data_IF_095547511335
#
_entry.id   IF_095547511335
#
_cell.length_a   1.000
_cell.length_b   1.000
_cell.length_c   1.000
_cell.angle_alpha   90.00
_cell.angle_beta   90.00
_cell.angle_gamma   90.00
#
_symmetry.space_group_name_H-M   'P 1'
#
loop_
_entity.id
_entity.type
_entity.pdbx_description
1 polymer ?
#
# COMPACT_ATOMS: atom_id res chain seq x y z
N UNK A 1 -6.25 10.27 -51.39
CA UNK A 1 -5.15 9.90 -49.86
C UNK A 1 -5.38 11.48 -49.06
N UNK A 2 -5.49 11.99 -48.29
CA UNK A 2 -5.41 12.86 -47.20
C UNK A 2 -4.14 13.44 -46.73
N UNK A 3 -2.84 13.71 -47.23
CA UNK A 3 -1.84 14.20 -46.72
C UNK A 3 -1.79 14.52 -45.43
N UNK A 4 -1.41 14.03 -44.30
CA UNK A 4 -1.21 14.72 -43.04
C UNK A 4 -0.41 15.91 -42.90
N UNK A 5 -1.20 16.69 -42.32
CA UNK A 5 -0.30 18.17 -41.85
C UNK A 5 0.73 17.93 -40.94
N UNK A 6 0.89 16.81 -40.10
CA UNK A 6 2.20 16.43 -39.28
C UNK A 6 3.38 15.63 -40.07
N UNK A 7 4.86 16.31 -39.46
CA UNK A 7 5.57 16.13 -40.05
C UNK A 7 6.12 14.54 -39.83
N UNK A 8 4.99 13.54 -38.76
CA UNK A 8 5.11 12.59 -38.47
C UNK A 8 3.69 11.71 -39.54
N UNK A 9 4.48 10.53 -40.18
CA UNK A 9 3.03 9.74 -40.69
C UNK A 9 2.34 8.95 -39.87
N UNK A 10 1.04 8.57 -40.18
CA UNK A 10 0.36 7.43 -39.66
C UNK A 10 1.16 6.32 -39.54
N UNK A 11 1.03 5.08 -38.72
CA UNK A 11 1.43 3.98 -38.83
C UNK A 11 0.45 3.44 -40.30
N UNK A 12 1.63 2.13 -41.37
CA UNK A 12 0.94 1.71 -42.03
C UNK A 12 0.07 0.07 -41.61
N UNK A 13 -1.26 0.19 -41.19
CA UNK A 13 -1.82 -0.78 -41.04
C UNK A 13 -1.80 -2.04 -41.93
N UNK A 14 -1.75 -1.48 -43.49
CA UNK A 14 -2.27 -2.47 -44.56
C UNK A 14 -1.84 -3.66 -43.89
N UNK A 15 -1.03 -4.31 -43.39
CA UNK A 15 -0.57 -5.61 -43.00
C UNK A 15 -0.97 -6.05 -41.76
N UNK A 16 -1.45 -5.43 -40.88
CA UNK A 16 -2.34 -5.89 -39.79
C UNK A 16 -3.06 -6.71 -40.04
N UNK A 17 -2.94 -8.09 -39.45
CA UNK A 17 -3.81 -9.14 -39.06
C UNK A 17 -4.73 -8.90 -37.85
N UNK A 18 -6.28 -9.10 -37.66
CA UNK A 18 -7.08 -9.19 -37.08
C UNK A 18 -7.66 -10.74 -36.92
N UNK A 19 -8.02 -11.25 -35.19
CA UNK A 19 -8.74 -12.19 -34.70
C UNK A 19 -10.03 -12.32 -34.19
N UNK A 20 -10.86 -13.43 -34.24
CA UNK A 20 -11.75 -13.09 -33.39
C UNK A 20 -11.93 -13.32 -31.98
N UNK A 21 -12.51 -12.59 -31.73
CA UNK A 21 -12.29 -12.62 -29.55
C UNK A 21 -12.36 -13.49 -29.02
N UNK A 22 -13.78 -14.47 -29.67
CA UNK A 22 -13.97 -16.05 -28.78
C UNK A 22 -12.74 -16.97 -29.57
N UNK A 23 -12.05 -16.80 -29.87
CA UNK A 23 -10.77 -17.76 -30.74
C UNK A 23 -9.70 -17.46 -29.53
N UNK A 24 -9.67 -16.76 -28.42
CA UNK A 24 -8.49 -16.26 -27.85
C UNK A 24 -8.71 -16.58 -26.37
N UNK A 25 -8.29 -17.59 -25.61
CA UNK A 25 -8.39 -17.67 -24.29
C UNK A 25 -8.77 -16.44 -23.43
N UNK A 26 -9.83 -16.49 -22.72
CA UNK A 26 -9.80 -14.98 -21.82
C UNK A 26 -9.47 -15.73 -19.96
N UNK A 27 -8.95 -14.25 -19.55
CA UNK A 27 -8.08 -14.36 -17.65
C UNK A 27 -9.43 -14.19 -16.86
N UNK A 28 -10.40 -13.17 -17.72
CA UNK A 28 -11.47 -12.87 -17.43
C UNK A 28 -12.83 -12.97 -17.16
N UNK A 29 -14.03 -13.43 -17.12
CA UNK A 29 -15.35 -13.65 -17.31
C UNK A 29 -16.04 -12.60 -15.98
N UNK A 30 -17.61 -12.34 -16.70
CA UNK A 30 -18.52 -11.72 -15.97
C UNK A 30 -18.84 -12.15 -14.42
N UNK A 31 -18.68 -13.96 -14.53
CA UNK A 31 -18.71 -14.40 -12.75
C UNK A 31 -17.50 -14.18 -12.04
N UNK A 32 -16.47 -13.24 -12.41
CA UNK A 32 -15.40 -12.54 -11.56
C UNK A 32 -16.12 -10.87 -11.02
N UNK A 33 -17.03 -10.38 -11.70
CA UNK A 33 -17.65 -8.98 -11.63
C UNK A 33 -17.65 -9.07 -9.79
N UNK A 34 -17.19 -8.07 -9.72
CA UNK A 34 -17.94 -7.30 -8.30
C UNK A 34 -19.19 -6.88 -8.30
N UNK A 35 -20.14 -6.82 -6.73
CA UNK A 35 -21.04 -6.51 -6.52
C UNK A 35 -21.24 -5.26 -6.07
N UNK A 36 -22.37 -3.89 -6.98
CA UNK A 36 -22.30 -2.35 -6.03
C UNK A 36 -22.50 -3.21 -4.61
N UNK A 37 -21.64 -2.20 -3.55
CA UNK A 37 -22.40 -1.72 -2.07
C UNK A 37 -23.66 -1.20 -2.10
N UNK A 38 -24.29 -1.71 -1.35
CA UNK A 38 -25.84 -0.91 -1.02
C UNK A 38 -25.92 -0.06 0.12
N UNK A 39 -26.66 1.17 -0.06
CA UNK A 39 -26.37 2.06 1.40
C UNK A 39 -27.50 1.41 2.19
N UNK A 40 -26.32 1.76 3.35
CA UNK A 40 -27.02 1.22 4.86
C UNK A 40 -26.53 -0.29 4.92
N UNK A 41 -25.71 -0.89 3.97
CA UNK A 41 -24.83 -2.28 3.73
C UNK A 41 -23.78 -2.34 5.18
N UNK A 42 -22.85 -3.23 5.34
CA UNK A 42 -21.81 -3.29 6.20
C UNK A 42 -20.70 -3.48 5.35
N UNK A 43 -20.10 -2.90 6.12
CA UNK A 43 -18.25 -3.30 5.58
C UNK A 43 -17.93 -4.43 4.76
N UNK A 44 -18.43 -5.52 6.18
CA UNK A 44 -18.68 -7.24 5.59
C UNK A 44 -19.19 -7.65 4.29
N UNK A 45 -20.31 -6.54 4.12
CA UNK A 45 -21.01 -7.19 2.67
C UNK A 45 -19.87 -6.19 1.78
N UNK A 46 -20.11 -5.24 2.14
CA UNK A 46 -18.86 -4.56 0.97
C UNK A 46 -17.52 -5.10 0.67
N UNK A 47 -16.66 -6.26 1.12
CA UNK A 47 -15.49 -6.90 1.01
C UNK A 47 -16.43 -8.53 0.35
N UNK A 48 -17.58 -8.52 0.76
CA UNK A 48 -17.71 -9.59 -0.01
C UNK A 48 -18.63 -9.34 -1.25
N UNK A 49 -18.86 -8.08 -1.46
CA UNK A 49 -18.73 -7.92 -3.19
C UNK A 49 -17.91 -7.42 -4.09
N UNK A 50 -16.39 -7.40 -3.58
CA UNK A 50 -15.27 -7.42 -3.91
C UNK A 50 -15.23 -8.37 -5.22
N UNK A 51 -14.57 -8.22 -6.31
CA UNK A 51 -14.31 -9.20 -7.31
C UNK A 51 -13.28 -9.83 -6.64
N UNK A 52 -12.91 -11.09 -6.99
CA UNK A 52 -12.64 -11.86 -6.57
C UNK A 52 -10.85 -12.16 -7.69
N UNK A 53 -10.50 -11.23 -7.75
CA UNK A 53 -9.09 -11.09 -8.52
C UNK A 53 -7.96 -10.02 -8.65
N UNK A 54 -7.04 -9.79 -9.00
CA UNK A 54 -6.53 -9.58 -8.54
C UNK A 54 -5.84 -9.05 -7.50
N UNK A 55 -5.77 -7.23 -6.77
CA UNK A 55 -5.50 -6.97 -5.46
C UNK A 55 -6.77 -7.54 -4.23
N UNK A 56 -7.71 -7.27 -4.95
CA UNK A 56 -8.79 -7.57 -4.25
C UNK A 56 -9.14 -9.31 -3.51
N UNK A 57 -8.55 -10.30 -4.23
CA UNK A 57 -8.54 -11.89 -4.34
C UNK A 57 -7.47 -11.19 -3.52
N UNK A 58 -6.02 -10.83 -3.47
CA UNK A 58 -4.68 -10.78 -2.42
C UNK A 58 -5.11 -10.36 -1.54
N UNK A 59 -6.22 -9.34 -1.02
CA UNK A 59 -6.60 -8.99 0.24
C UNK A 59 -7.48 -9.96 0.88
N UNK A 60 -8.29 -11.09 0.66
CA UNK A 60 -8.92 -11.87 0.82
C UNK A 60 -8.08 -12.83 1.65
N UNK A 61 -7.30 -13.38 0.78
CA UNK A 61 -6.21 -14.53 0.82
C UNK A 61 -5.21 -14.22 1.98
N UNK A 62 -4.94 -12.68 2.38
CA UNK A 62 -3.56 -12.06 3.13
C UNK A 62 -4.72 -12.08 4.84
N UNK A 63 -5.70 -11.32 4.40
CA UNK A 63 -6.78 -11.52 5.79
C UNK A 63 -7.00 -12.64 6.11
N UNK A 64 -7.30 -13.74 5.84
CA UNK A 64 -7.69 -15.28 5.90
C UNK A 64 -6.18 -15.87 6.71
N UNK A 65 -5.04 -15.59 5.75
CA UNK A 65 -3.78 -16.42 6.13
C UNK A 65 -3.25 -15.82 7.41
N UNK A 66 -3.22 -14.36 7.65
CA UNK A 66 -3.20 -14.10 9.33
C UNK A 66 -3.91 -14.44 10.60
N UNK A 67 -5.10 -14.56 10.10
CA UNK A 67 -5.96 -15.18 11.04
C UNK A 67 -5.86 -16.70 11.17
N UNK A 68 -5.43 -17.57 10.18
CA UNK A 68 -4.99 -18.96 10.10
C UNK A 68 -4.03 -19.28 11.13
N UNK A 69 -3.20 -18.28 10.63
CA UNK A 69 -1.96 -18.25 11.49
C UNK A 69 -1.74 -17.79 12.94
N UNK A 70 -2.79 -16.76 13.45
CA UNK A 70 -3.48 -16.88 14.74
C UNK A 70 -3.88 -17.38 15.20
N UNK A 71 -5.09 -18.36 15.17
CA UNK A 71 -5.56 -19.22 15.35
C UNK A 71 -4.61 -20.99 15.97
N UNK A 72 -3.77 -21.22 14.80
CA UNK A 72 -2.80 -21.83 15.01
C UNK A 72 -1.67 -21.50 15.83
N UNK A 73 -1.60 -20.17 16.38
CA UNK A 73 -0.69 -19.94 17.57
C UNK A 73 0.64 -19.53 17.16
N UNK A 74 0.62 -19.06 15.41
CA UNK A 74 1.94 -18.89 14.88
C UNK A 74 1.91 -17.39 14.89
N UNK A 75 3.59 -16.80 15.02
CA UNK A 75 3.94 -15.59 14.45
C UNK A 75 3.71 -14.96 13.38
N UNK A 76 3.27 -13.72 13.41
CA UNK A 76 2.56 -12.53 12.33
C UNK A 76 4.10 -11.56 12.51
N UNK A 77 4.73 -11.75 11.14
CA UNK A 77 6.09 -10.78 11.51
C UNK A 77 5.20 -9.53 10.38
N UNK A 78 5.58 -7.96 10.36
CA UNK A 78 5.17 -7.34 9.37
C UNK A 78 6.36 -6.55 9.16
N UNK A 79 6.77 -6.51 8.33
CA UNK A 79 7.54 -5.82 7.12
C UNK A 79 7.11 -4.27 6.46
N UNK A 80 7.70 -3.40 7.07
CA UNK A 80 6.60 -2.30 6.90
C UNK A 80 8.16 -0.76 6.57
N UNK A 81 7.54 -0.43 5.15
CA UNK A 81 8.60 1.12 5.77
C UNK A 81 7.98 2.16 6.53
N UNK A 82 8.69 2.96 7.02
CA UNK A 82 8.29 4.10 7.70
C UNK A 82 7.04 5.39 7.32
N UNK A 83 6.21 4.94 5.89
CA UNK A 83 5.38 5.39 5.38
C UNK A 83 3.85 5.03 6.42
N UNK A 84 4.29 3.96 6.72
CA UNK A 84 2.99 3.68 7.07
C UNK A 84 2.91 4.40 8.78
N UNK A 85 3.99 4.50 9.11
CA UNK A 85 3.60 5.38 10.46
C UNK A 85 3.56 6.81 10.49
N UNK A 86 4.13 7.40 9.18
CA UNK A 86 4.08 8.80 9.05
C UNK A 86 2.71 9.35 8.88
N UNK A 87 2.06 8.09 8.12
CA UNK A 87 0.84 8.16 7.43
C UNK A 87 -0.13 7.86 8.83
N UNK A 88 -0.19 7.95 9.86
CA UNK A 88 -0.93 7.41 11.13
C UNK A 88 -1.98 6.52 11.05
N UNK A 89 -1.23 5.33 10.80
CA UNK A 89 -1.32 4.45 10.97
C UNK A 89 -1.17 3.51 12.15
N UNK A 90 0.08 3.73 12.91
CA UNK A 90 0.16 3.73 14.07
C UNK A 90 -0.88 3.21 15.07
N UNK A 91 -2.04 3.87 15.40
CA UNK A 91 -2.94 3.58 16.07
C UNK A 91 -3.72 2.08 15.76
N UNK A 92 -3.74 1.93 14.41
CA UNK A 92 -4.32 0.85 13.76
C UNK A 92 -3.33 -0.62 13.79
N UNK A 93 -1.96 -0.55 13.61
CA UNK A 93 -0.67 -1.65 14.48
C UNK A 93 -0.76 -1.75 15.70
N UNK A 94 -1.00 -0.82 16.41
CA UNK A 94 -1.49 -0.67 18.12
C UNK A 94 -2.48 -1.45 18.62
N UNK A 95 -3.83 -1.49 17.79
CA UNK A 95 -4.76 -2.25 18.18
C UNK A 95 -4.27 -3.98 17.32
N UNK A 96 -4.24 -4.05 16.71
CA UNK A 96 -3.36 -5.25 15.72
C UNK A 96 -2.84 -6.13 17.07
N UNK A 97 -1.53 -5.60 17.43
CA UNK A 97 -0.84 -6.08 17.97
C UNK A 97 -1.36 -5.99 19.52
N UNK A 98 -2.36 -5.59 20.14
CA UNK A 98 -3.11 -6.11 21.20
C UNK A 98 -4.13 -6.80 21.28
N UNK A 99 -4.72 -7.31 19.69
CA UNK A 99 -5.65 -8.70 19.11
C UNK A 99 -4.44 -9.76 19.25
N UNK A 100 -3.10 -9.47 19.02
CA UNK A 100 -2.42 -11.14 18.46
C UNK A 100 -2.39 -10.90 17.09
N UNK A 101 -2.24 -10.21 16.08
CA UNK A 101 -2.59 -9.79 14.79
C UNK A 101 -0.98 -9.74 14.44
N UNK A 102 0.00 -8.99 15.33
CA UNK A 102 1.37 -8.70 15.27
C UNK A 102 2.64 -8.80 16.14
N UNK A 103 3.09 -9.92 16.09
CA UNK A 103 4.29 -10.65 16.94
C UNK A 103 5.19 -9.42 17.19
N UNK A 104 5.79 -8.96 16.05
CA UNK A 104 6.87 -8.33 15.40
C UNK A 104 6.88 -7.28 14.46
N UNK A 105 7.55 -6.26 14.31
CA UNK A 105 7.65 -5.60 13.40
C UNK A 105 9.08 -5.03 12.91
N UNK A 106 9.25 -5.11 11.82
CA UNK A 106 10.43 -5.11 11.18
C UNK A 106 10.73 -3.55 9.85
N UNK A 107 11.04 -2.65 10.30
CA UNK A 107 11.15 -1.54 9.97
C UNK A 107 12.80 -1.28 9.39
N UNK A 108 12.59 -0.19 8.08
CA UNK A 108 14.13 0.86 8.15
C UNK A 108 13.81 1.90 9.09
N UNK A 109 15.75 2.51 9.13
CA UNK A 109 15.77 3.78 9.67
C UNK A 109 14.69 4.70 10.48
N UNK A 110 14.23 5.33 9.13
CA UNK A 110 13.06 6.28 9.45
C UNK A 110 11.65 6.30 9.84
N UNK A 111 11.45 4.78 10.42
CA UNK A 111 10.71 4.46 11.23
C UNK A 111 10.04 4.55 12.58
N UNK A 112 11.61 4.94 13.17
CA UNK A 112 12.00 5.31 14.39
C UNK A 112 12.16 6.73 14.52
N UNK A 113 12.31 7.35 13.35
CA UNK A 113 12.32 8.99 12.86
C UNK A 113 10.72 9.33 13.40
N UNK A 114 10.09 9.22 12.13
CA UNK A 114 8.53 9.36 12.61
C UNK A 114 7.59 9.20 13.57
N UNK A 115 8.37 7.66 14.21
CA UNK A 115 7.87 7.46 15.48
C UNK A 115 7.88 7.96 16.86
N UNK A 116 9.28 8.30 16.87
CA UNK A 116 9.57 9.62 17.83
C UNK A 116 8.72 11.05 18.00
N UNK A 117 8.96 11.77 16.34
CA UNK A 117 8.62 12.53 15.99
C UNK A 117 6.97 13.06 16.31
N UNK A 118 6.50 12.07 16.45
CA UNK A 118 4.75 11.92 16.24
C UNK A 118 4.52 11.92 18.16
N UNK A 119 5.26 11.12 18.52
CA UNK A 119 5.54 10.65 20.18
C UNK A 119 5.34 12.18 21.21
N UNK A 120 6.62 13.30 20.52
CA UNK A 120 7.47 14.38 21.15
C UNK A 120 6.60 15.69 21.16
N UNK A 121 5.94 15.34 19.78
CA UNK A 121 5.27 16.83 19.23
C UNK A 121 4.09 16.73 18.24
N UNK A 122 3.78 15.64 18.21
CA UNK A 122 2.88 15.41 17.10
C UNK A 122 2.32 15.79 16.03
N UNK A 123 3.88 15.90 15.15
CA UNK A 123 4.06 15.95 13.40
C UNK A 123 5.58 15.27 13.01
N UNK A 124 5.27 15.08 12.07
CA UNK A 124 6.77 14.35 11.39
C UNK A 124 6.16 14.54 9.93
N UNK A 125 7.35 13.83 9.22
CA UNK A 125 7.98 14.25 7.55
C UNK A 125 7.98 16.11 7.37
N UNK A 126 9.40 16.24 7.53
CA UNK A 126 9.96 17.78 6.94
C UNK A 126 9.91 17.40 5.50
N UNK A 127 9.78 18.69 4.85
CA UNK A 127 9.66 18.89 3.73
C UNK A 127 11.17 18.67 3.16
N UNK A 128 11.17 17.78 2.42
CA UNK A 128 12.63 17.22 1.63
C UNK A 128 12.76 18.20 0.49
N UNK A 129 12.22 18.53 -0.47
CA UNK A 129 12.63 19.28 -1.51
C UNK A 129 13.19 20.65 -0.87
N UNK A 130 12.38 21.55 0.41
CA UNK A 130 12.94 22.86 0.94
C UNK A 130 13.98 22.69 1.90
N UNK A 131 14.55 21.55 2.25
CA UNK A 131 15.55 21.35 3.44
C UNK A 131 17.02 20.18 2.54
N UNK A 132 16.44 19.72 1.58
CA UNK A 132 17.74 19.35 0.95
C UNK A 132 18.47 20.36 0.11
N UNK A 133 18.55 21.59 -0.53
CA UNK A 133 19.17 22.21 -1.04
C UNK A 133 20.17 22.97 -0.11
N UNK A 134 20.05 23.62 1.31
CA UNK A 134 20.85 24.15 2.32
C UNK A 134 21.38 23.08 3.07
N UNK A 135 20.89 21.90 3.07
CA UNK A 135 21.25 20.64 4.21
C UNK A 135 20.77 20.62 5.39
N UNK A 136 20.03 20.97 5.81
CA UNK A 136 18.97 20.96 6.75
C UNK A 136 18.22 20.01 7.13
N UNK A 137 17.86 19.38 5.61
CA UNK A 137 17.32 17.73 6.03
C UNK A 137 17.82 17.18 6.77
N UNK A 138 16.91 16.34 7.90
CA UNK A 138 17.68 15.30 8.58
C UNK A 138 18.05 16.40 9.97
N UNK A 139 18.23 17.20 10.40
CA UNK A 139 19.27 18.15 10.87
C UNK A 139 18.46 18.27 12.44
N UNK A 140 17.30 17.44 12.67
CA UNK A 140 16.76 18.09 14.04
C UNK A 140 17.44 17.62 15.25
N UNK A 141 18.14 18.45 15.96
CA UNK A 141 18.52 18.15 17.82
C UNK A 141 17.98 17.33 17.89
N UNK A 142 16.99 17.11 18.71
CA UNK A 142 15.54 16.51 19.64
C UNK A 142 15.77 14.93 18.89
N UNK A 143 15.46 14.91 17.76
CA UNK A 143 15.30 13.35 16.77
C UNK A 143 16.74 13.15 16.83
N UNK A 144 17.73 13.46 16.55
CA UNK A 144 19.17 12.76 16.66
C UNK A 144 19.84 13.08 17.69
N UNK A 145 19.37 13.80 18.76
CA UNK A 145 20.02 13.35 20.38
C UNK A 145 19.13 12.30 21.17
N UNK A 146 18.20 12.55 20.95
CA UNK A 146 17.59 11.61 22.17
C UNK A 146 17.14 10.36 21.56
N UNK A 147 17.22 10.21 20.46
CA UNK A 147 17.02 8.51 19.64
C UNK A 147 18.33 8.41 19.71
N UNK A 148 19.48 8.82 20.07
CA UNK A 148 20.87 8.58 20.05
C UNK A 148 21.26 7.90 21.90
N UNK A 149 20.79 8.92 22.38
CA UNK A 149 20.67 8.89 23.89
C UNK A 149 20.15 7.73 24.23
N UNK A 150 18.69 6.82 23.74
CA UNK A 150 18.38 5.88 24.19
C UNK A 150 19.03 4.81 23.72
N UNK A 151 19.89 4.84 23.37
CA UNK A 151 20.50 3.05 22.51
C UNK A 151 21.73 3.16 22.64
N UNK A 152 22.60 4.02 23.62
CA UNK A 152 24.01 4.57 24.17
C UNK A 152 24.17 3.47 24.95
#
# INVERSE_FOLDING_TARGET
MSRSRYRIEPFDLSTTQTYPLSGRPSKVDVGLFGRPHKAGGSLAEFLAGLPKILAARDLGILATSIFQARIACKPVLWGLGAHVIKTGLAPVFIDLMDRGFVSGIAMNGAGVIHDFEIALCGSTSEDVDARRGDGAFGMSEETGLMINRAIS
#
